data_IF_241838686259
#
_entry.id   IF_241838686259
#
_cell.length_a   1.000
_cell.length_b   1.000
_cell.length_c   1.000
_cell.angle_alpha   90.00
_cell.angle_beta   90.00
_cell.angle_gamma   90.00
#
_symmetry.space_group_name_H-M   'P 1'
#
loop_
_entity.id
_entity.type
_entity.pdbx_description
1 polymer ?
#
# COMPACT_ATOMS: atom_id res chain seq x y z
N UNK A 1 7.70 1.31 -15.98
CA UNK A 1 6.47 1.08 -17.29
C UNK A 1 5.29 0.56 -16.44
N UNK A 2 4.15 1.56 -16.86
CA UNK A 2 2.93 1.00 -16.21
C UNK A 2 2.33 -0.28 -17.23
N UNK A 3 2.51 -1.06 -17.23
CA UNK A 3 1.82 -2.24 -17.71
C UNK A 3 1.41 -3.57 -16.87
N UNK A 4 0.54 -4.04 -17.52
CA UNK A 4 -0.35 -5.33 -16.82
C UNK A 4 0.73 -6.60 -16.63
N UNK A 5 1.82 -6.05 -16.97
CA UNK A 5 2.97 -7.17 -16.34
C UNK A 5 3.37 -6.88 -15.23
N UNK A 6 3.51 -5.90 -14.42
CA UNK A 6 3.90 -5.19 -13.58
C UNK A 6 2.84 -5.11 -11.88
N UNK A 7 2.13 -5.54 -12.52
CA UNK A 7 0.76 -5.68 -11.53
C UNK A 7 0.74 -7.08 -11.04
N UNK A 8 1.01 -7.16 -9.65
CA UNK A 8 0.95 -8.42 -8.83
C UNK A 8 -0.19 -8.78 -9.00
N UNK A 9 -0.41 -9.76 -8.55
CA UNK A 9 -2.63 -10.28 -8.10
C UNK A 9 -3.76 -9.45 -9.08
N UNK A 10 -4.53 -9.90 -9.05
CA UNK A 10 -5.63 -9.60 -9.71
C UNK A 10 -5.58 -9.91 -10.79
N UNK A 11 -5.67 -11.12 -11.49
CA UNK A 11 -5.11 -11.88 -12.71
C UNK A 11 -7.12 -11.96 -13.12
N UNK A 12 -7.74 -11.87 -12.30
CA UNK A 12 -8.97 -12.20 -12.79
C UNK A 12 -9.62 -10.50 -13.17
N UNK A 13 -9.19 -9.34 -12.02
CA UNK A 13 -9.81 -8.29 -12.84
C UNK A 13 -9.26 -7.79 -14.29
N UNK A 14 -7.59 -7.93 -14.14
CA UNK A 14 -6.98 -7.73 -15.58
C UNK A 14 -7.76 -8.76 -16.48
N UNK A 15 -7.98 -9.53 -16.74
CA UNK A 15 -8.42 -10.88 -17.94
C UNK A 15 -10.04 -10.26 -18.25
N UNK A 16 -10.65 -9.51 -17.11
CA UNK A 16 -12.16 -8.68 -17.39
C UNK A 16 -11.87 -7.60 -18.10
N UNK A 17 -10.69 -6.67 -17.45
CA UNK A 17 -11.03 -5.32 -18.51
C UNK A 17 -9.95 -5.95 -19.85
N UNK A 18 -9.14 -6.60 -19.90
CA UNK A 18 -8.43 -7.02 -21.07
C UNK A 18 -9.52 -7.48 -22.46
N UNK A 19 -10.61 -8.20 -21.18
CA UNK A 19 -11.69 -8.93 -22.59
C UNK A 19 -12.97 -7.81 -22.93
N UNK A 20 -12.77 -6.82 -21.64
CA UNK A 20 -13.56 -5.46 -22.21
C UNK A 20 -13.26 -4.85 -23.40
N UNK A 21 -12.04 -4.53 -23.70
CA UNK A 21 -11.25 -4.37 -24.51
C UNK A 21 -11.07 -4.78 -26.01
N UNK A 22 -10.96 -5.76 -25.93
CA UNK A 22 -10.74 -7.00 -27.00
C UNK A 22 -11.92 -7.08 -27.47
N UNK A 23 -13.31 -7.55 -26.77
CA UNK A 23 -14.84 -8.04 -26.95
C UNK A 23 -15.56 -6.31 -27.57
N UNK A 24 -14.64 -5.37 -27.32
CA UNK A 24 -15.65 -4.14 -27.56
C UNK A 24 -16.35 -3.90 -26.86
N UNK A 25 -16.26 -3.94 -25.31
CA UNK A 25 -17.10 -3.85 -24.30
C UNK A 25 -17.01 -3.02 -22.96
N UNK A 26 -16.21 -2.22 -23.52
CA UNK A 26 -15.48 -1.17 -22.45
C UNK A 26 -16.86 -0.43 -21.75
N UNK A 27 -17.21 -0.59 -20.06
CA UNK A 27 -17.88 0.08 -19.94
C UNK A 27 -17.70 1.51 -19.25
N UNK A 28 -18.45 2.41 -19.21
CA UNK A 28 -18.36 3.85 -19.50
C UNK A 28 -17.97 4.59 -17.70
N UNK A 29 -17.79 3.87 -16.85
CA UNK A 29 -17.54 3.89 -15.12
C UNK A 29 -17.01 2.81 -14.71
N UNK A 30 -16.06 2.74 -13.74
CA UNK A 30 -15.51 1.58 -12.94
C UNK A 30 -15.07 2.26 -11.80
N UNK A 31 -15.57 1.43 -10.38
CA UNK A 31 -15.23 1.48 -9.41
C UNK A 31 -13.59 0.25 -9.16
N UNK A 32 -12.44 1.04 -8.54
CA UNK A 32 -11.74 0.09 -8.29
C UNK A 32 -11.51 0.44 -6.82
N UNK A 33 -12.16 -0.59 -5.57
CA UNK A 33 -12.22 -0.44 -4.58
C UNK A 33 -11.35 -1.04 -3.74
N UNK A 34 -10.16 -0.72 -2.93
CA UNK A 34 -9.15 -1.54 -2.29
C UNK A 34 -8.50 -0.60 -1.48
N UNK A 35 -7.89 -1.17 -0.27
CA UNK A 35 -6.51 -0.44 0.16
C UNK A 35 -5.85 0.50 -0.17
N UNK A 36 -5.38 1.41 0.97
CA UNK A 36 -4.07 2.33 -0.02
C UNK A 36 -2.62 1.22 -0.27
N UNK A 37 -2.38 1.58 -0.95
CA UNK A 37 -1.45 0.65 -1.61
C UNK A 37 -1.46 -0.90 -2.12
N UNK A 38 -2.99 -0.83 -2.58
CA UNK A 38 -3.73 -2.32 -3.18
C UNK A 38 -3.48 -2.28 -4.83
N UNK A 39 -2.97 -1.08 -5.34
CA UNK A 39 -2.21 -1.03 -6.71
C UNK A 39 -3.57 -0.74 -7.71
N UNK A 40 -4.50 -0.30 -6.90
CA UNK A 40 -5.39 0.66 -7.93
C UNK A 40 -4.83 1.79 -8.60
N UNK A 41 -3.70 2.65 -8.20
CA UNK A 41 -3.44 3.69 -9.29
C UNK A 41 -2.73 3.06 -10.37
N UNK A 42 -2.08 2.06 -10.02
CA UNK A 42 -0.72 0.97 -10.93
C UNK A 42 -1.87 0.32 -11.80
N UNK A 43 -3.31 -0.20 -11.27
CA UNK A 43 -4.46 -0.84 -12.04
C UNK A 43 -5.38 0.04 -13.20
N UNK A 44 -5.30 1.40 -13.17
CA UNK A 44 -6.31 2.42 -13.31
C UNK A 44 -5.26 2.90 -14.84
N UNK A 45 -3.86 3.60 -14.22
CA UNK A 45 -3.26 3.63 -15.46
C UNK A 45 -2.72 2.54 -16.64
N UNK A 46 -2.80 1.08 -16.59
CA UNK A 46 -2.09 0.27 -17.42
C UNK A 46 -3.82 -0.16 -17.93
N UNK A 47 -5.05 0.29 -17.22
CA UNK A 47 -6.33 0.10 -18.06
C UNK A 47 -6.47 1.26 -19.00
N UNK A 48 -6.23 2.69 -18.32
CA UNK A 48 -6.24 3.92 -19.29
C UNK A 48 -5.12 3.82 -20.33
N UNK A 49 -4.05 3.32 -20.32
CA UNK A 49 -3.12 3.22 -21.46
C UNK A 49 -3.32 2.01 -22.62
N UNK A 50 -4.03 0.81 -21.81
CA UNK A 50 -4.69 -0.01 -22.98
C UNK A 50 -5.65 0.61 -24.15
N UNK A 51 -6.97 1.56 -23.07
CA UNK A 51 -7.70 2.33 -23.92
C UNK A 51 -7.22 3.14 -24.92
N UNK A 52 -6.50 3.59 -24.84
CA UNK A 52 -5.92 5.07 -25.61
C UNK A 52 -4.54 4.40 -26.65
N UNK A 53 -4.73 3.19 -26.38
CA UNK A 53 -3.49 2.44 -27.10
C UNK A 53 -3.45 3.01 -29.29
N UNK A 54 -3.11 3.38 -29.59
CA UNK A 54 -2.98 3.42 -31.15
C UNK A 54 -3.53 1.98 -32.20
N UNK A 55 -2.71 1.21 -31.05
CA UNK A 55 -2.80 -0.27 -31.93
C UNK A 55 -3.95 -1.35 -31.29
N UNK A 56 -4.68 -0.52 -30.28
CA UNK A 56 -6.07 -1.26 -29.68
C UNK A 56 -5.50 -2.69 -29.15
N UNK A 57 -4.51 -2.71 -28.28
CA UNK A 57 -3.98 -3.94 -28.45
C UNK A 57 -4.38 -3.70 -26.86
N UNK A 58 -5.00 -4.76 -26.04
CA UNK A 58 -5.72 -5.02 -24.55
C UNK A 58 -4.55 -4.68 -23.35
N UNK A 59 -3.62 -4.95 -23.75
CA UNK A 59 -2.41 -4.23 -22.83
C UNK A 59 -1.60 -3.30 -22.53
N UNK A 60 -1.99 -2.60 -24.52
CA UNK A 60 -1.25 -1.57 -24.47
C UNK A 60 0.14 -1.64 -25.13
N UNK A 61 0.54 -0.87 -26.08
CA UNK A 61 1.44 -1.72 -27.04
C UNK A 61 2.67 -1.29 -26.54
N UNK A 62 3.36 -0.07 -25.54
CA UNK A 62 4.57 0.27 -24.78
C UNK A 62 5.25 0.91 -25.87
N UNK A 63 4.67 1.15 -27.29
CA UNK A 63 6.04 1.78 -28.19
C UNK A 63 4.90 3.08 -28.95
N UNK A 64 3.88 2.81 -28.86
CA UNK A 64 2.90 4.38 -29.91
C UNK A 64 3.21 5.27 -29.02
N UNK A 65 2.63 6.51 -29.72
CA UNK A 65 2.96 8.05 -28.84
C UNK A 65 1.97 7.62 -27.90
N UNK A 66 0.95 7.74 -27.92
CA UNK A 66 -0.03 7.53 -26.67
C UNK A 66 0.08 6.82 -25.36
N UNK A 67 1.41 5.27 -26.13
CA UNK A 67 1.50 4.43 -24.91
C UNK A 67 2.47 5.51 -23.69
N UNK A 68 3.55 5.93 -24.81
CA UNK A 68 4.64 6.80 -24.12
C UNK A 68 3.84 7.99 -23.55
N UNK A 69 2.76 9.19 -23.70
CA UNK A 69 2.49 9.88 -23.32
C UNK A 69 1.83 9.64 -22.26
N UNK A 70 1.16 8.53 -21.96
CA UNK A 70 0.48 7.81 -20.93
C UNK A 70 1.38 7.46 -19.44
N UNK A 71 2.67 6.50 -20.01
CA UNK A 71 3.44 6.73 -18.95
C UNK A 71 4.44 8.11 -18.53
N UNK A 72 4.32 9.04 -19.00
CA UNK A 72 4.66 10.32 -18.66
C UNK A 72 3.94 11.54 -18.64
N UNK A 73 2.55 10.97 -18.00
CA UNK A 73 1.47 11.71 -17.31
C UNK A 73 1.14 12.99 -18.63
N UNK A 74 1.09 12.51 -19.66
CA UNK A 74 1.40 14.28 -20.61
C UNK A 74 0.28 13.89 -21.70
N UNK A 75 -0.53 12.93 -21.37
CA UNK A 75 -1.78 12.20 -22.53
C UNK A 75 -2.88 13.23 -22.22
N UNK A 76 -3.50 14.15 -23.40
CA UNK A 76 -4.38 15.26 -23.09
C UNK A 76 -5.97 14.16 -22.99
N UNK A 77 -5.97 13.43 -23.40
CA UNK A 77 -7.45 12.35 -23.16
C UNK A 77 -7.26 11.58 -21.87
N UNK A 78 -5.94 11.52 -20.77
CA UNK A 78 -6.18 11.04 -19.78
C UNK A 78 -5.70 12.26 -18.94
N UNK A 79 -7.39 12.40 -18.10
CA UNK A 79 -7.54 13.31 -17.50
C UNK A 79 -7.17 13.28 -15.20
N UNK A 80 -6.59 13.37 -15.07
CA UNK A 80 -6.87 13.19 -13.75
C UNK A 80 -7.40 14.37 -12.58
N UNK A 81 -8.64 14.32 -12.16
CA UNK A 81 -9.59 14.73 -11.62
C UNK A 81 -8.84 15.05 -10.05
N UNK A 82 -7.90 16.43 -9.93
CA UNK A 82 -7.77 16.52 -9.01
C UNK A 82 -8.15 18.03 -7.90
N UNK A 83 -8.20 17.92 -6.59
CA UNK A 83 -8.39 18.68 -5.37
C UNK A 83 -7.84 19.74 -5.03
N UNK A 84 -7.96 21.07 -4.70
CA UNK A 84 -7.41 21.72 -4.19
C UNK A 84 -6.93 22.00 -2.36
N UNK A 85 -8.40 21.09 -2.01
CA UNK A 85 -8.24 21.31 -0.46
C UNK A 85 -8.33 19.66 0.06
N UNK A 86 -7.35 19.13 0.60
CA UNK A 86 -6.44 17.76 1.01
C UNK A 86 -7.74 17.19 1.57
N UNK A 87 -9.14 17.12 2.06
CA UNK A 87 -9.85 16.39 3.17
C UNK A 87 -11.02 16.33 1.73
N UNK A 88 -11.26 16.96 0.87
CA UNK A 88 -12.65 16.72 0.62
C UNK A 88 -12.28 16.60 -1.08
N UNK A 89 -12.95 16.24 -1.62
CA UNK A 89 -13.50 16.26 -3.33
C UNK A 89 -14.92 17.53 -3.52
N UNK A 90 -15.08 18.72 -3.92
CA UNK A 90 -15.92 19.44 -4.19
C UNK A 90 -16.94 19.45 -5.44
N UNK A 91 -17.89 19.77 -5.76
CA UNK A 91 -18.48 20.19 -6.69
C UNK A 91 -17.71 21.02 -8.20
N UNK A 92 -16.57 21.92 -7.37
CA UNK A 92 -16.06 23.03 -8.81
C UNK A 92 -15.01 21.84 -8.91
N UNK A 93 -14.29 21.47 -8.38
CA UNK A 93 -13.32 20.35 -8.89
C UNK A 93 -13.45 19.07 -9.95
N UNK A 94 -15.02 18.43 -9.46
CA UNK A 94 -15.32 17.74 -10.59
C UNK A 94 -16.11 18.70 -11.82
N UNK A 95 -16.84 19.53 -11.46
CA UNK A 95 -17.51 20.14 -12.59
C UNK A 95 -16.45 20.61 -13.78
N UNK A 96 -15.09 21.14 -13.52
CA UNK A 96 -14.61 21.89 -14.29
C UNK A 96 -13.77 20.69 -14.93
N UNK A 97 -13.25 19.81 -13.83
CA UNK A 97 -12.02 19.01 -14.93
C UNK A 97 -12.48 17.55 -14.86
N UNK A 98 -14.06 17.49 -15.64
CA UNK A 98 -14.81 15.92 -15.32
C UNK A 98 -16.48 16.21 -16.14
N UNK A 99 -17.19 17.12 -15.84
CA UNK A 99 -18.58 17.52 -16.32
C UNK A 99 -18.40 18.23 -17.32
N UNK A 100 -17.52 19.49 -17.60
CA UNK A 100 -17.54 20.36 -18.78
C UNK A 100 -16.83 19.60 -19.75
N UNK A 101 -15.29 19.43 -19.15
CA UNK A 101 -14.72 18.24 -20.31
C UNK A 101 -14.87 16.91 -21.10
N UNK A 102 -15.62 16.40 -20.19
CA UNK A 102 -15.97 15.14 -20.66
C UNK A 102 -17.03 15.71 -22.14
N UNK A 103 -17.55 16.90 -22.33
CA UNK A 103 -18.29 17.14 -23.73
C UNK A 103 -17.65 17.62 -24.61
N UNK A 104 -15.78 17.54 -24.47
CA UNK A 104 -14.99 18.05 -25.41
C UNK A 104 -14.93 16.37 -25.66
N UNK A 105 -14.87 16.33 -27.07
CA UNK A 105 -14.27 14.69 -27.72
C UNK A 105 -12.87 14.78 -27.37
N UNK A 106 -12.18 13.03 -27.80
CA UNK A 106 -10.81 13.03 -27.21
C UNK A 106 -10.25 13.80 -28.81
N UNK A 107 -8.96 14.29 -27.90
CA UNK A 107 -8.14 15.16 -29.54
C UNK A 107 -7.42 13.75 -30.32
N UNK A 108 -7.07 12.57 -30.02
CA UNK A 108 -6.78 11.98 -31.13
C UNK A 108 -7.14 10.04 -30.88
N UNK A 109 -7.73 9.73 -29.54
CA UNK A 109 -7.83 8.82 -29.59
C UNK A 109 -9.30 8.38 -29.73
N UNK A 110 -9.58 6.70 -29.21
CA UNK A 110 -11.07 6.42 -29.47
C UNK A 110 -11.99 6.70 -27.78
N UNK A 111 -10.93 6.57 -26.73
CA UNK A 111 -11.16 7.04 -25.85
C UNK A 111 -10.94 8.48 -25.29
N UNK A 112 -11.56 8.65 -24.18
CA UNK A 112 -11.00 9.95 -22.92
C UNK A 112 -11.60 8.99 -22.06
N UNK A 113 -9.85 9.37 -20.96
CA UNK A 113 -9.91 8.69 -19.69
C UNK A 113 -9.95 9.50 -18.50
N UNK A 114 -10.97 9.64 -17.12
CA UNK A 114 -10.58 10.29 -16.39
C UNK A 114 -10.92 9.01 -15.31
N UNK A 115 -9.78 9.69 -14.28
CA UNK A 115 -9.31 9.27 -12.89
C UNK A 115 -9.13 9.88 -12.11
N UNK A 116 -9.92 9.60 -10.71
CA UNK A 116 -10.60 10.25 -9.37
C UNK A 116 -9.81 9.36 -8.80
N UNK A 117 -8.50 10.04 -8.03
CA UNK A 117 -8.12 9.35 -7.28
C UNK A 117 -8.60 9.68 -5.96
N UNK A 118 -8.59 9.18 -4.79
CA UNK A 118 -9.12 9.26 -3.21
C UNK A 118 -10.63 9.61 -3.53
N UNK A 119 -11.67 8.54 -4.35
CA UNK A 119 -12.71 9.21 -4.54
C UNK A 119 -13.63 8.98 -3.42
N UNK A 120 -13.36 8.38 -2.41
CA UNK A 120 -13.63 8.57 -1.04
C UNK A 120 -14.01 10.19 -0.36
N UNK A 121 -13.30 11.03 -0.63
CA UNK A 121 -13.38 12.06 -0.26
C UNK A 121 -14.50 13.18 -1.32
N UNK A 122 -15.33 12.29 -2.23
CA UNK A 122 -16.37 12.70 -2.48
C UNK A 122 -17.04 13.34 -2.27
N UNK A 123 -17.43 14.59 -2.08
CA UNK A 123 -18.47 14.91 -1.25
C UNK A 123 -20.39 15.13 -1.78
N UNK A 124 -21.30 14.11 -1.10
CA UNK A 124 -22.48 14.06 -1.67
C UNK A 124 -22.92 15.10 -2.84
N UNK A 125 -22.49 16.17 -3.05
CA UNK A 125 -22.69 17.35 -3.68
C UNK A 125 -22.26 17.37 -5.26
N UNK A 126 -20.64 16.82 -4.90
CA UNK A 126 -20.22 16.26 -5.92
C UNK A 126 -20.35 15.14 -6.71
N UNK A 127 -20.77 14.28 -6.13
CA UNK A 127 -21.25 12.90 -6.79
C UNK A 127 -22.77 13.02 -7.44
N UNK A 128 -23.36 14.30 -6.66
CA UNK A 128 -24.78 14.36 -7.38
C UNK A 128 -24.52 15.21 -8.88
N UNK A 129 -23.58 16.14 -8.66
CA UNK A 129 -23.21 16.34 -10.24
C UNK A 129 -22.49 15.66 -11.34
N UNK A 130 -21.77 14.71 -10.59
CA UNK A 130 -21.11 13.50 -11.78
C UNK A 130 -22.87 12.88 -12.29
N UNK A 131 -23.63 12.95 -11.41
CA UNK A 131 -24.96 11.68 -11.89
C UNK A 131 -25.58 11.55 -13.35
N UNK A 132 -25.56 12.80 -13.65
CA UNK A 132 -25.99 13.00 -15.19
C UNK A 132 -25.10 12.85 -16.20
N UNK A 133 -24.04 13.20 -15.98
CA UNK A 133 -22.67 11.90 -16.98
C UNK A 133 -22.49 11.01 -16.66
N UNK A 134 -22.76 10.29 -15.70
CA UNK A 134 -22.76 8.22 -15.53
C UNK A 134 -23.84 7.71 -16.19
N UNK A 135 -25.20 8.83 -16.60
CA UNK A 135 -26.53 8.50 -16.70
C UNK A 135 -26.58 8.13 -17.93
N UNK A 136 -26.22 9.29 -18.79
CA UNK A 136 -25.94 9.53 -20.22
C UNK A 136 -24.50 10.05 -20.34
N UNK A 137 -23.47 8.62 -20.65
CA UNK A 137 -22.26 8.83 -20.56
C UNK A 137 -21.73 8.98 -22.47
N UNK A 138 -20.85 10.08 -22.91
CA UNK A 138 -20.38 10.16 -24.15
C UNK A 138 -19.93 8.86 -24.34
N UNK A 139 -20.29 7.96 -25.55
CA UNK A 139 -19.53 7.15 -26.28
C UNK A 139 -18.40 6.59 -25.87
N UNK A 140 -17.47 7.77 -25.96
CA UNK A 140 -16.14 7.85 -25.95
C UNK A 140 -15.86 8.08 -24.21
N UNK A 141 -16.30 8.40 -23.34
CA UNK A 141 -15.50 8.88 -21.84
C UNK A 141 -15.64 7.04 -20.85
N UNK A 142 -14.42 7.53 -20.50
CA UNK A 142 -14.51 6.05 -19.20
C UNK A 142 -14.11 6.84 -18.51
N UNK A 143 -14.32 6.53 -16.93
CA UNK A 143 -14.33 7.17 -15.82
C UNK A 143 -14.24 6.17 -14.57
N UNK A 144 -12.53 6.25 -13.94
CA UNK A 144 -12.25 5.30 -12.69
C UNK A 144 -12.39 6.09 -11.76
N UNK A 145 -13.51 5.46 -10.99
CA UNK A 145 -13.11 5.84 -9.57
C UNK A 145 -12.18 5.36 -8.43
N UNK A 146 -11.09 5.26 -7.86
CA UNK A 146 -10.23 5.11 -7.39
C UNK A 146 -10.44 5.24 -5.54
N UNK A 147 -10.84 4.41 -4.71
CA UNK A 147 -11.43 4.22 -3.57
C UNK A 147 -11.13 3.13 -2.69
N UNK A 148 -10.41 3.28 -1.53
CA UNK A 148 -10.53 2.99 -0.01
C UNK A 148 -11.72 2.27 0.22
N UNK A 149 -12.97 2.81 0.32
CA UNK A 149 -14.49 2.90 0.63
C UNK A 149 -15.65 2.85 -0.63
N UNK A 150 -15.96 1.36 -1.42
CA UNK A 150 -17.39 1.98 -1.97
C UNK A 150 -17.97 1.93 -0.89
N UNK A 151 -18.70 2.10 -0.09
CA UNK A 151 -19.86 2.58 0.59
C UNK A 151 -20.05 3.71 0.75
N UNK A 152 -19.33 4.84 0.11
CA UNK A 152 -18.97 6.06 0.55
C UNK A 152 -20.32 6.70 -0.84
N UNK A 153 -20.40 5.98 -1.81
CA UNK A 153 -21.05 6.17 -3.33
C UNK A 153 -22.15 6.38 -2.50
N UNK A 154 -22.87 7.22 -3.37
CA UNK A 154 -24.88 7.42 -3.48
C UNK A 154 -24.80 5.71 -4.31
N UNK A 155 -26.11 4.92 -4.12
CA UNK A 155 -26.56 3.61 -4.47
C UNK A 155 -26.82 3.72 -6.14
N UNK A 156 -27.42 5.08 -6.42
CA UNK A 156 -27.23 5.40 -7.78
C UNK A 156 -25.85 5.76 -8.80
N UNK A 157 -24.56 5.65 -7.97
CA UNK A 157 -23.46 5.36 -8.81
C UNK A 157 -22.98 4.30 -8.79
N UNK A 158 -23.15 3.15 -7.84
CA UNK A 158 -22.56 1.95 -7.82
C UNK A 158 -23.74 1.19 -9.04
N UNK A 159 -24.75 1.09 -8.94
CA UNK A 159 -25.48 0.73 -9.72
C UNK A 159 -25.54 0.71 -11.23
N UNK A 160 -24.70 1.60 -11.45
CA UNK A 160 -24.18 1.92 -12.84
C UNK A 160 -22.44 2.31 -13.13
N UNK A 161 -21.81 1.52 -12.19
CA UNK A 161 -20.66 1.87 -12.25
C UNK A 161 -20.14 0.09 -12.42
N UNK A 162 -18.68 -0.67 -12.73
CA UNK A 162 -18.40 -1.80 -12.48
C UNK A 162 -17.93 -2.04 -11.70
N UNK A 163 -18.10 -2.27 -10.47
CA UNK A 163 -17.58 -2.51 -9.06
C UNK A 163 -16.34 -3.38 -9.12
N UNK A 164 -15.00 -3.18 -9.11
CA UNK A 164 -14.06 -3.95 -8.48
C UNK A 164 -13.26 -4.27 -7.60
N UNK A 165 -12.71 -5.27 -6.84
CA UNK A 165 -12.91 -5.32 -5.69
C UNK A 165 -11.15 -5.44 -5.37
N UNK A 166 -10.53 -5.16 -5.01
CA UNK A 166 -8.39 -5.23 -5.22
C UNK A 166 -8.33 -6.05 -3.81
N UNK A 167 -7.92 -7.10 -3.54
CA UNK A 167 -7.74 -7.60 -2.18
C UNK A 167 -6.07 -7.36 -2.10
N UNK A 168 -5.81 -7.01 -0.71
CA UNK A 168 -4.32 -7.33 -0.32
C UNK A 168 -3.27 -8.68 -0.51
N UNK A 169 -2.34 -7.91 -1.34
CA UNK A 169 -1.16 -9.41 -1.78
C UNK A 169 -0.83 -10.16 -0.72
N UNK A 170 -1.17 -11.61 -0.96
CA UNK A 170 -0.71 -12.65 -0.37
C UNK A 170 0.82 -12.09 0.28
N UNK A 171 1.76 -12.31 1.30
CA UNK A 171 3.07 -11.99 1.79
C UNK A 171 4.02 -12.90 0.63
N UNK A 172 3.84 -14.41 0.28
CA UNK A 172 3.89 -15.01 -0.87
C UNK A 172 4.29 -14.48 -1.80
N UNK A 173 3.15 -13.22 -2.64
CA UNK A 173 3.19 -13.20 -3.74
C UNK A 173 4.55 -11.75 -3.51
N UNK A 174 4.28 -11.25 -2.46
CA UNK A 174 5.31 -9.98 -2.53
C UNK A 174 6.60 -11.00 -2.66
N UNK A 175 6.83 -12.19 -1.55
CA UNK A 175 8.20 -12.30 -1.25
C UNK A 175 8.98 -12.60 -2.38
N UNK A 176 8.24 -13.27 -3.15
CA UNK A 176 8.88 -14.38 -4.60
C UNK A 176 9.01 -13.10 -5.34
N UNK A 177 8.47 -12.07 -5.70
CA UNK A 177 8.54 -10.77 -6.13
C UNK A 177 9.91 -10.00 -5.91
N UNK A 178 9.94 -9.92 -4.78
CA UNK A 178 11.14 -9.08 -4.24
C UNK A 178 12.34 -9.79 -4.85
N UNK A 179 12.25 -11.41 -4.39
CA UNK A 179 13.10 -11.95 -5.17
C UNK A 179 13.43 -12.36 -6.19
N UNK A 180 12.42 -12.18 -7.50
CA UNK A 180 12.72 -12.50 -8.72
C UNK A 180 13.58 -10.87 -9.40
N UNK A 181 12.70 -9.75 -8.40
CA UNK A 181 12.85 -8.78 -9.29
C UNK A 181 13.94 -7.79 -8.71
N UNK A 182 14.19 -7.63 -7.44
CA UNK A 182 15.34 -6.73 -6.93
C UNK A 182 16.12 -8.14 -6.29
N UNK A 183 16.39 -9.05 -6.11
CA UNK A 183 17.08 -10.48 -6.12
C UNK A 183 17.69 -9.99 -4.62
N UNK A 184 17.33 -9.74 -4.01
CA UNK A 184 17.57 -9.54 -1.93
C UNK A 184 17.34 -11.20 -1.98
N UNK A 185 18.09 -11.18 -0.41
CA UNK A 185 18.03 -12.83 -0.02
C UNK A 185 16.45 -12.94 0.30
N UNK A 186 16.15 -14.24 0.50
CA UNK A 186 14.96 -15.01 0.99
C UNK A 186 14.69 -14.19 2.52
N UNK A 187 15.04 -14.24 3.16
CA UNK A 187 15.33 -14.42 4.47
C UNK A 187 14.67 -12.43 4.50
N UNK A 188 15.79 -11.79 4.00
CA UNK A 188 15.06 -10.12 3.69
C UNK A 188 13.72 -9.71 2.88
N UNK A 189 13.54 -10.67 2.11
CA UNK A 189 12.70 -10.65 1.26
C UNK A 189 11.23 -10.80 2.18
N UNK A 190 11.03 -11.72 3.02
CA UNK A 190 10.16 -12.39 3.84
C UNK A 190 9.90 -11.26 5.01
N UNK A 191 10.96 -10.73 5.52
CA UNK A 191 10.77 -9.03 6.52
C UNK A 191 10.13 -8.40 5.56
N UNK A 192 10.34 -7.89 4.70
CA UNK A 192 9.85 -6.88 3.85
C UNK A 192 8.54 -7.12 3.01
N UNK A 193 8.35 -8.38 3.30
CA UNK A 193 6.53 -9.08 3.06
C UNK A 193 5.65 -9.26 3.68
N UNK A 194 6.30 -9.14 5.12
CA UNK A 194 5.28 -9.20 6.14
C UNK A 194 5.53 -7.67 6.70
N UNK A 195 6.39 -6.94 6.38
CA UNK A 195 6.10 -5.77 6.89
C UNK A 195 4.75 -4.73 5.88
N UNK A 196 5.16 -5.26 4.45
CA UNK A 196 4.51 -5.07 3.64
C UNK A 196 2.88 -4.93 4.23
N UNK A 197 2.45 -6.07 4.47
CA UNK A 197 1.09 -6.00 4.86
C UNK A 197 0.25 -5.81 3.57
N UNK A 198 0.30 -6.73 2.75
CA UNK A 198 -0.24 -6.60 0.91
C UNK A 198 0.53 -5.47 0.34
N UNK A 199 0.61 -5.08 0.75
CA UNK A 199 0.82 -3.75 0.16
C UNK A 199 2.32 -3.60 -0.44
N UNK A 200 2.60 -4.24 -2.13
CA UNK A 200 3.61 -4.13 -2.93
C UNK A 200 4.28 -3.17 -2.50
N UNK A 201 3.94 -1.60 -3.28
CA UNK A 201 4.65 -0.48 -3.02
C UNK A 201 5.86 -0.35 -1.65
N UNK A 202 5.02 -0.43 -0.97
CA UNK A 202 5.95 -0.50 1.07
C UNK A 202 6.76 -1.52 0.71
N UNK A 203 6.84 -3.14 0.29
CA UNK A 203 7.37 -3.95 0.18
C UNK A 203 8.70 -3.43 -0.65
N UNK A 204 8.86 -2.98 -1.88
CA UNK A 204 10.12 -2.22 -2.92
C UNK A 204 10.33 -1.40 -2.03
N UNK A 205 9.87 -0.12 -1.12
CA UNK A 205 10.53 0.91 -0.42
C UNK A 205 11.40 0.13 0.55
N UNK A 206 11.06 -0.59 1.11
CA UNK A 206 11.94 -1.32 2.13
C UNK A 206 12.78 -2.03 1.68
N UNK A 207 12.96 -3.06 0.83
CA UNK A 207 13.81 -3.52 0.14
C UNK A 207 14.76 -2.70 -0.69
N UNK A 208 14.82 -1.77 -0.69
CA UNK A 208 15.60 -0.51 -1.46
C UNK A 208 16.46 0.38 -1.01
N UNK A 209 15.91 -0.07 0.71
CA UNK A 209 16.25 1.38 1.94
C UNK A 209 17.41 0.70 2.80
N UNK A 210 18.14 1.44 2.38
CA UNK A 210 19.55 1.21 3.37
C UNK A 210 19.44 1.80 4.72
N UNK A 211 18.76 2.47 4.83
CA UNK A 211 17.91 3.27 6.53
C UNK A 211 17.21 2.34 7.09
N UNK A 212 15.79 1.39 6.22
CA UNK A 212 15.54 -0.02 6.53
C UNK A 212 16.63 -0.89 7.12
N UNK A 213 17.60 -0.90 6.45
CA UNK A 213 18.64 -2.28 6.53
C UNK A 213 19.42 -1.91 7.99
N UNK A 214 19.79 -0.51 8.60
CA UNK A 214 20.13 0.26 9.59
C UNK A 214 19.23 -0.09 10.70
N UNK A 215 17.95 0.18 10.45
CA UNK A 215 16.90 0.10 11.55
C UNK A 215 16.66 -1.56 12.40
N UNK A 216 16.88 -2.38 10.93
CA UNK A 216 17.28 -3.41 11.29
C UNK A 216 17.95 -4.36 12.12
N UNK A 217 18.93 -3.95 11.29
CA UNK A 217 20.28 -4.14 12.64
C UNK A 217 20.67 -3.63 14.01
N UNK A 218 19.90 -2.23 14.19
CA UNK A 218 19.51 -1.90 15.39
C UNK A 218 18.57 -3.06 16.38
N UNK A 219 17.45 -2.62 15.78
CA UNK A 219 16.46 -3.89 16.17
C UNK A 219 16.75 -4.87 16.69
N UNK A 220 17.86 -5.82 16.02
CA UNK A 220 17.89 -7.01 16.43
C UNK A 220 19.12 -6.96 16.84
N UNK A 221 19.81 -6.46 17.18
CA UNK A 221 21.33 -5.98 18.51
C UNK A 221 19.96 -6.03 19.76
N UNK A 222 19.56 -4.71 19.56
CA UNK A 222 18.18 -4.66 20.98
C UNK A 222 18.00 -5.82 21.38
N UNK A 223 16.92 -6.29 20.89
CA UNK A 223 16.60 -8.03 20.74
C UNK A 223 17.00 -9.06 21.61
N UNK A 224 18.59 -8.98 20.82
CA UNK A 224 19.52 -9.99 21.55
C UNK A 224 20.75 -9.52 22.62
N UNK A 225 20.22 -8.49 22.83
CA UNK A 225 21.10 -7.93 24.09
C UNK A 225 20.68 -7.07 25.17
N UNK A 226 19.54 -6.63 25.08
CA UNK A 226 18.52 -6.19 25.85
C UNK A 226 18.74 -6.50 27.38
N UNK A 227 18.30 -8.09 27.64
CA UNK A 227 18.63 -8.86 28.99
C UNK A 227 19.67 -8.82 29.73
N UNK A 228 20.70 -8.02 29.02
CA UNK A 228 21.58 -7.92 29.51
C UNK A 228 22.80 -6.79 29.85
N UNK A 229 21.79 -5.79 28.93
CA UNK A 229 22.18 -4.29 29.66
C UNK A 229 21.81 -3.67 30.66
N UNK A 230 22.89 -2.75 31.03
CA UNK A 230 22.97 -2.25 32.40
C UNK A 230 21.90 -0.64 32.31
N UNK A 231 21.91 -0.27 32.59
CA UNK A 231 21.88 1.17 32.80
C UNK A 231 22.10 2.01 32.04
N UNK A 232 23.23 2.18 31.92
CA UNK A 232 24.55 3.04 31.22
C UNK A 232 23.81 2.34 29.40
N UNK A 233 23.86 1.13 29.46
CA UNK A 233 23.52 0.17 28.04
C UNK A 233 21.95 0.98 27.58
N UNK A 234 21.26 1.34 28.45
CA UNK A 234 19.67 1.41 28.08
C UNK A 234 19.93 3.03 28.10
N UNK A 235 20.59 3.77 28.03
CA UNK A 235 20.13 5.56 27.99
C UNK A 235 21.52 5.26 26.33
N UNK A 236 22.45 4.54 26.08
CA UNK A 236 22.67 5.00 25.26
C UNK A 236 22.19 4.26 24.08
N UNK A 237 20.91 3.03 24.55
CA UNK A 237 19.77 2.50 23.58
C UNK A 237 18.84 3.20 22.79
N UNK A 238 18.67 3.97 23.84
CA UNK A 238 17.72 5.42 23.71
C UNK A 238 17.94 6.74 22.67
N UNK A 239 19.40 7.13 22.77
CA UNK A 239 20.40 7.60 22.34
C UNK A 239 20.86 6.75 20.51
N UNK A 240 20.68 6.14 20.46
CA UNK A 240 20.62 5.31 19.12
C UNK A 240 19.17 5.27 18.26
N UNK A 241 18.02 4.57 19.04
CA UNK A 241 16.88 5.21 19.11
C UNK A 241 16.60 6.14 18.14
N UNK A 242 16.89 7.50 19.14
CA UNK A 242 16.37 8.69 19.09
C UNK A 242 17.35 9.41 17.46
N UNK A 243 18.25 9.03 16.75
CA UNK A 243 18.91 9.06 15.37
C UNK A 243 17.30 8.26 14.40
N UNK A 244 17.05 7.68 14.79
CA UNK A 244 15.98 7.01 13.79
C UNK A 244 14.39 7.84 14.13
N UNK A 245 14.26 8.59 14.72
CA UNK A 245 13.45 9.26 15.02
C UNK A 245 12.56 9.57 14.31
N UNK A 246 12.51 9.28 12.92
CA UNK A 246 11.80 9.37 11.89
C UNK A 246 10.89 8.14 11.73
N UNK A 247 11.80 7.37 11.66
CA UNK A 247 11.37 6.00 10.94
C UNK A 247 11.26 4.95 12.50
N UNK A 248 10.89 5.87 13.98
CA UNK A 248 10.66 4.99 15.38
C UNK A 248 9.35 3.93 14.75
N UNK A 249 8.30 4.14 14.22
CA UNK A 249 7.47 3.40 13.86
C UNK A 249 7.94 2.16 13.56
N UNK A 250 8.97 2.37 12.68
CA UNK A 250 9.57 1.20 11.58
C UNK A 250 10.33 -0.09 12.60
N UNK A 251 10.96 0.84 13.50
CA UNK A 251 11.52 0.20 14.42
C UNK A 251 11.23 -0.37 15.33
N UNK A 252 9.98 0.27 15.84
CA UNK A 252 8.70 -0.32 16.60
C UNK A 252 7.73 -1.84 16.09
N UNK A 253 7.82 -1.65 15.18
CA UNK A 253 7.17 -2.78 14.43
C UNK A 253 8.51 -4.17 13.97
N UNK A 254 9.31 -3.97 13.78
CA UNK A 254 10.46 -4.68 14.08
C UNK A 254 10.43 -5.57 15.29
N UNK A 255 10.35 -4.62 16.30
CA UNK A 255 10.29 -5.57 17.69
C UNK A 255 8.81 -6.09 17.86
N UNK A 256 8.26 -5.70 17.33
CA UNK A 256 6.70 -6.23 17.36
C UNK A 256 6.66 -7.88 16.86
N UNK A 257 7.29 -7.97 15.46
CA UNK A 257 7.72 -8.80 14.72
C UNK A 257 8.16 -9.94 15.62
N UNK A 258 9.66 -9.62 15.93
CA UNK A 258 10.73 -10.11 17.07
C UNK A 258 9.46 -11.17 17.72
N UNK A 259 8.83 -10.44 18.88
CA UNK A 259 8.68 -11.16 19.56
C UNK A 259 6.87 -11.38 19.67
N UNK A 260 6.25 -11.49 18.19
CA UNK A 260 5.41 -12.35 17.84
C UNK A 260 6.03 -13.67 17.45
N UNK A 261 7.61 -13.56 16.67
CA UNK A 261 7.64 -14.80 16.39
C UNK A 261 8.06 -15.31 17.35
N UNK A 262 8.72 -15.05 18.42
CA UNK A 262 8.99 -15.47 20.19
C UNK A 262 7.86 -16.17 20.75
N UNK A 263 6.76 -15.86 20.55
CA UNK A 263 5.46 -16.01 21.34
C UNK A 263 4.75 -17.09 20.25
N UNK A 264 5.12 -17.33 18.79
CA UNK A 264 4.28 -18.12 17.75
C UNK A 264 5.50 -19.44 18.03
N UNK A 265 6.80 -19.54 18.07
CA UNK A 265 7.73 -20.55 18.05
C UNK A 265 7.42 -20.71 19.84
N UNK A 266 6.98 -19.90 20.83
CA UNK A 266 6.95 -20.99 21.87
C UNK A 266 5.87 -21.81 21.93
N UNK A 267 4.76 -21.39 21.24
CA UNK A 267 3.42 -22.10 20.94
C UNK A 267 3.73 -23.49 20.17
N UNK A 268 4.42 -22.99 18.98
CA UNK A 268 4.28 -23.89 17.84
C UNK A 268 5.41 -25.00 17.61
N UNK A 269 6.26 -23.87 17.85
CA UNK A 269 7.55 -24.91 18.20
C UNK A 269 8.02 -25.47 16.71
N UNK A 270 7.98 -24.51 15.59
CA UNK A 270 7.66 -24.95 13.85
C UNK A 270 8.68 -23.45 13.26
N UNK A 271 10.00 -23.37 13.38
CA UNK A 271 10.69 -22.54 12.90
C UNK A 271 10.61 -22.45 11.50
N UNK A 272 9.32 -22.77 10.66
CA UNK A 272 8.98 -22.15 9.38
C UNK A 272 8.11 -21.02 8.80
N UNK A 273 7.36 -21.01 10.37
CA UNK A 273 6.21 -20.60 10.76
C UNK A 273 6.87 -18.74 10.84
N UNK A 274 8.52 -18.77 11.52
CA UNK A 274 8.89 -17.29 11.54
C UNK A 274 9.28 -16.85 10.51
N UNK A 275 9.38 -14.87 10.64
CA UNK A 275 9.34 -14.30 10.31
C UNK A 275 11.53 -13.87 9.99
N UNK A 276 11.67 -14.03 11.51
CA UNK A 276 13.26 -13.94 11.25
C UNK A 276 13.97 -15.72 11.47
N UNK A 277 13.32 -16.36 10.28
CA UNK A 277 14.13 -17.80 10.55
C UNK A 277 15.76 -18.02 10.49
N UNK A 278 16.25 -17.12 10.16
CA UNK A 278 17.66 -16.89 10.50
C UNK A 278 18.54 -16.83 11.67
N UNK A 279 17.08 -16.50 11.93
CA UNK A 279 17.79 -15.85 13.79
C UNK A 279 16.92 -17.19 15.11
N UNK A 280 16.66 -18.11 14.50
CA UNK A 280 16.06 -19.10 15.04
C UNK A 280 16.98 -19.36 16.70
N UNK A 281 18.11 -19.21 16.86
CA UNK A 281 18.89 -19.66 17.89
C UNK A 281 18.61 -18.76 19.07
N UNK A 282 18.52 -17.24 18.83
CA UNK A 282 17.94 -16.03 19.53
C UNK A 282 16.06 -16.21 19.77
N UNK A 283 15.40 -16.71 19.14
CA UNK A 283 14.11 -16.68 18.85
C UNK A 283 13.98 -17.96 20.10
N UNK A 284 14.65 -19.32 20.44
CA UNK A 284 14.06 -20.17 20.77
C UNK A 284 14.91 -19.85 22.02
N UNK A 285 16.43 -19.56 22.22
CA UNK A 285 16.18 -18.94 23.78
C UNK A 285 16.07 -17.68 24.32
N UNK A 286 15.00 -16.71 23.68
CA UNK A 286 13.88 -16.09 23.95
C UNK A 286 12.87 -16.86 24.64
N UNK A 287 12.11 -17.74 23.72
CA UNK A 287 10.79 -18.33 23.93
C UNK A 287 11.02 -19.60 25.22
N UNK A 288 12.36 -19.88 25.42
CA UNK A 288 12.80 -20.36 26.84
C UNK A 288 12.57 -19.96 27.94
N UNK A 289 13.06 -18.60 27.83
CA UNK A 289 13.14 -17.68 29.56
C UNK A 289 11.68 -16.64 29.51
N UNK A 290 11.34 -16.42 28.55
CA UNK A 290 10.20 -15.42 28.45
C UNK A 290 9.29 -16.14 29.04
N UNK A 291 8.25 -15.46 30.02
CA UNK A 291 6.64 -15.79 30.25
C UNK A 291 5.90 -15.74 29.36
N UNK A 292 4.99 -16.72 28.83
CA UNK A 292 3.77 -15.86 28.38
C UNK A 292 2.59 -14.12 28.77
N UNK A 293 2.63 -14.50 29.90
CA UNK A 293 2.22 -13.00 30.57
C UNK A 293 3.39 -11.97 30.43
N UNK A 294 4.82 -12.55 30.08
CA UNK A 294 5.78 -11.64 29.95
C UNK A 294 5.64 -10.77 28.42
N UNK A 295 5.25 -11.98 27.09
CA UNK A 295 5.07 -11.46 26.25
C UNK A 295 4.43 -10.97 25.64
N UNK A 296 3.14 -10.99 26.31
CA UNK A 296 1.98 -9.85 26.76
C UNK A 296 2.14 -8.70 26.70
N UNK A 297 2.83 -8.37 27.94
CA UNK A 297 3.29 -7.36 28.14
C UNK A 297 3.93 -6.36 27.66
N UNK A 298 4.81 -7.05 27.02
CA UNK A 298 5.94 -6.74 26.13
C UNK A 298 5.12 -6.01 24.80
N UNK A 299 4.42 -6.91 23.86
CA UNK A 299 3.69 -6.58 22.78
C UNK A 299 2.52 -5.37 23.37
N UNK A 300 2.11 -5.68 24.30
CA UNK A 300 1.29 -4.33 24.45
C UNK A 300 2.02 -2.96 24.91
N UNK A 301 3.28 -3.17 25.45
CA UNK A 301 4.02 -2.00 26.10
C UNK A 301 4.76 -1.45 24.35
N UNK A 302 4.52 -1.97 23.26
CA UNK A 302 4.87 -1.72 22.13
C UNK A 302 4.21 -0.64 21.60
N UNK A 303 2.70 -1.26 21.81
CA UNK A 303 1.53 -0.74 21.06
C UNK A 303 1.06 0.40 22.10
N UNK A 304 1.60 0.74 23.07
CA UNK A 304 1.29 2.15 24.01
C UNK A 304 2.37 2.66 23.51
N UNK A 305 3.69 2.20 23.40
CA UNK A 305 4.66 3.12 22.73
C UNK A 305 4.52 4.13 21.42
N UNK A 306 3.49 3.15 20.37
CA UNK A 306 3.19 3.73 19.15
C UNK A 306 2.21 4.91 19.56
N UNK A 307 1.54 4.32 20.77
CA UNK A 307 -0.01 5.82 20.49
C UNK A 307 0.75 6.74 21.06
N UNK A 308 1.44 6.58 22.19
CA UNK A 308 1.98 8.34 22.79
C UNK A 308 2.62 8.68 21.76
N UNK A 309 3.35 8.07 20.90
CA UNK A 309 4.47 9.06 19.62
C UNK A 309 3.48 9.55 18.76
N UNK A 310 2.32 8.73 18.58
CA UNK A 310 1.52 9.61 17.60
C UNK A 310 0.71 10.03 18.38
N UNK A 311 0.50 10.46 19.70
CA UNK A 311 -0.27 11.30 20.41
C UNK A 311 1.23 12.86 21.22
N UNK A 312 2.09 13.07 20.40
CA UNK A 312 3.42 13.88 20.67
C UNK A 312 3.87 13.75 22.15
N UNK A 313 3.71 12.51 22.62
CA UNK A 313 4.10 12.49 24.04
C UNK A 313 5.43 12.82 24.04
N UNK A 314 6.31 13.15 24.84
CA UNK A 314 8.23 13.13 24.98
C UNK A 314 8.47 11.79 24.44
N UNK A 315 9.21 12.06 23.17
CA UNK A 315 9.71 10.90 22.19
C UNK A 315 11.06 9.89 23.27
N UNK A 316 12.01 10.38 24.53
CA UNK A 316 12.67 9.67 25.37
C UNK A 316 12.47 8.97 26.29
N UNK A 317 11.44 9.96 26.80
CA UNK A 317 10.72 9.21 27.99
C UNK A 317 9.64 7.97 27.42
N UNK A 318 9.26 7.78 26.14
CA UNK A 318 8.36 7.03 25.83
C UNK A 318 9.31 5.61 25.43
N UNK A 319 10.25 5.86 24.81
CA UNK A 319 11.38 4.81 24.71
C UNK A 319 11.88 4.06 25.74
N UNK A 320 12.25 4.95 26.53
CA UNK A 320 12.92 4.61 28.09
C UNK A 320 12.36 3.25 28.35
N UNK A 321 10.67 3.80 28.32
CA UNK A 321 9.43 3.07 29.51
C UNK A 321 9.60 1.79 28.46
N UNK A 322 9.65 1.96 27.03
CA UNK A 322 8.93 1.04 26.12
C UNK A 322 10.69 -0.13 26.30
N UNK A 323 11.67 0.19 26.89
CA UNK A 323 12.63 -0.64 26.99
C UNK A 323 13.04 -1.05 28.24
N UNK A 324 12.74 -0.41 29.14
CA UNK A 324 12.56 -0.77 30.60
C UNK A 324 11.35 -2.32 30.59
N UNK A 325 10.17 -2.06 29.85
CA UNK A 325 9.06 -3.43 29.70
C UNK A 325 9.54 -4.27 28.77
N UNK A 326 10.65 -3.97 27.95
CA UNK A 326 11.19 -5.53 27.44
C UNK A 326 12.20 -5.89 28.43
N UNK A 327 12.87 -5.18 29.12
CA UNK A 327 13.74 -5.68 30.36
C UNK A 327 13.48 -6.49 31.09
N UNK A 328 12.47 -5.96 31.45
CA UNK A 328 11.79 -6.65 32.87
C UNK A 328 11.17 -7.91 32.82
N UNK A 329 10.61 -8.19 31.52
CA UNK A 329 9.65 -9.31 30.92
C UNK A 329 10.38 -10.28 30.04
#
# INVERSE_FOLDING_TARGET
MAGYNEILGHENIIKQLKNAISGDKVSHAYILNGEDGAGKNVLAKAFAKALLCEKGLPEGCNECHFCKQVESDNNPDLVYVTHEKPASIGVEDVRELLVEDIQIKPYNGRYKVYIIDEAEKLTVQAQNAILKTIEEPPAYSVILFLTNNSEIFLPTIISRCILFNLRPLRESEIMEYLIAKYRIPEYEAKICASYAQGKLGRGIKLAASEEFAQIKGEALKLVTNVYSYDIGDLIEAVKRITDFKISVNEYIDLLQMWYRDVLLFKVTKDPNSLIFSDEINGIRKQASKSSYEGLERILYGLDVAKARLKANVNFELTIELMLLTIKEN
#
